data_IF_634711944078
#
_entry.id   IF_634711944078
#
_cell.length_a   1.000
_cell.length_b   1.000
_cell.length_c   1.000
_cell.angle_alpha   90.00
_cell.angle_beta   90.00
_cell.angle_gamma   90.00
#
_symmetry.space_group_name_H-M   'P 1'
#
loop_
_entity.id
_entity.type
_entity.pdbx_description
1 polymer ?
#
# COMPACT_ATOMS: atom_id res chain seq x y z
N UNK A 1 -3.25 9.79 -10.53
CA UNK A 1 -2.99 9.32 -9.63
C UNK A 1 -2.47 9.86 -8.14
N UNK A 2 -3.56 9.36 -7.68
CA UNK A 2 -3.73 9.97 -5.96
C UNK A 2 -2.36 9.31 -5.18
N UNK A 3 -2.12 10.69 -4.55
CA UNK A 3 -1.08 9.80 -3.40
C UNK A 3 -1.44 10.32 -2.11
N UNK A 4 -0.58 9.65 -1.05
CA UNK A 4 -0.78 9.36 0.20
C UNK A 4 0.87 9.54 0.66
N UNK A 5 0.89 10.56 1.52
CA UNK A 5 2.37 10.66 2.59
C UNK A 5 2.42 10.16 3.34
N UNK A 6 3.65 9.27 4.09
CA UNK A 6 3.89 8.38 5.25
C UNK A 6 3.34 8.87 6.38
N UNK A 7 3.12 10.46 6.67
CA UNK A 7 2.88 11.12 7.51
C UNK A 7 1.49 11.26 7.50
N UNK A 8 0.72 11.56 6.38
CA UNK A 8 -0.41 11.02 6.29
C UNK A 8 -1.12 9.38 6.83
N UNK A 9 -0.61 8.71 6.04
CA UNK A 9 -1.41 7.44 6.61
C UNK A 9 -0.74 6.93 7.79
N UNK A 10 0.17 7.51 8.94
CA UNK A 10 0.24 7.29 10.53
C UNK A 10 -0.67 8.22 11.11
N UNK A 11 -1.92 9.00 10.62
CA UNK A 11 -2.42 10.00 10.75
C UNK A 11 -3.94 9.11 10.46
N UNK A 12 -4.01 8.25 9.36
CA UNK A 12 -5.24 7.16 9.66
C UNK A 12 -4.67 6.11 10.24
N UNK A 13 -3.67 5.91 10.75
CA UNK A 13 -3.69 4.98 11.54
C UNK A 13 -4.11 4.85 12.70
N UNK A 14 -3.58 6.13 13.65
CA UNK A 14 -3.78 6.64 14.89
C UNK A 14 -4.72 7.15 15.28
N UNK A 15 -5.44 8.21 14.11
CA UNK A 15 -6.94 8.26 14.26
C UNK A 15 -8.21 6.95 14.43
N UNK A 16 -7.30 5.48 14.10
CA UNK A 16 -7.92 4.36 13.90
C UNK A 16 -8.99 4.38 12.65
N UNK A 17 -8.91 5.41 11.55
CA UNK A 17 -9.59 5.86 9.94
C UNK A 17 -10.26 4.10 10.11
N UNK A 18 -11.27 4.30 8.70
CA UNK A 18 -11.74 2.75 8.31
C UNK A 18 -11.24 3.19 7.20
N UNK A 19 -9.78 2.35 6.74
CA UNK A 19 -9.43 2.76 5.21
C UNK A 19 -8.72 1.21 4.90
N UNK A 20 -8.32 0.83 3.99
CA UNK A 20 -7.34 -0.44 3.38
C UNK A 20 -6.25 -0.44 3.50
N UNK A 21 -4.95 -0.76 3.99
CA UNK A 21 -3.69 -0.79 3.31
C UNK A 21 -3.48 -2.02 2.82
N UNK A 22 -2.80 -1.62 1.58
CA UNK A 22 -2.34 -3.71 0.86
C UNK A 22 -0.85 -3.34 0.30
N UNK A 23 -0.19 -4.08 0.62
CA UNK A 23 1.00 -4.03 0.15
C UNK A 23 1.04 -5.43 -0.67
N UNK A 24 1.77 -4.42 -1.98
CA UNK A 24 2.27 -5.08 -3.39
C UNK A 24 3.55 -6.26 -3.25
N UNK A 25 4.18 -5.89 -2.35
CA UNK A 25 5.04 -7.01 -2.28
C UNK A 25 5.58 -8.00 -2.62
N UNK A 26 6.55 -8.63 -2.81
CA UNK A 26 6.31 -10.05 -2.49
C UNK A 26 6.54 -11.09 -0.94
N UNK A 27 6.03 -11.58 -1.17
CA UNK A 27 6.33 -12.90 0.05
C UNK A 27 7.17 -12.18 1.01
N UNK A 28 8.82 -12.74 0.77
CA UNK A 28 9.97 -12.72 1.59
C UNK A 28 9.89 -11.23 1.70
N UNK A 29 9.66 -10.12 0.85
CA UNK A 29 9.77 -8.91 1.57
C UNK A 29 9.24 -8.77 2.67
N UNK A 30 7.28 -8.70 2.51
CA UNK A 30 6.89 -8.72 3.57
C UNK A 30 6.89 -9.45 4.73
N UNK A 31 7.67 -10.57 4.96
CA UNK A 31 7.98 -11.64 5.99
C UNK A 31 9.31 -10.91 6.30
N UNK A 32 9.92 -10.35 6.04
CA UNK A 32 10.82 -9.57 6.46
C UNK A 32 10.82 -8.59 7.15
N UNK A 33 10.15 -7.41 6.49
CA UNK A 33 9.39 -6.34 7.64
C UNK A 33 8.30 -6.29 6.44
N UNK A 34 7.47 -5.39 7.43
CA UNK A 34 6.15 -4.97 7.55
C UNK A 34 5.85 -3.92 8.27
N UNK A 35 4.37 -3.13 7.73
CA UNK A 35 3.81 -2.49 8.48
C UNK A 35 1.90 -2.79 8.40
N UNK A 36 2.23 -3.99 8.40
CA UNK A 36 0.82 -4.95 8.50
C UNK A 36 -0.36 -4.66 7.88
N UNK A 37 0.31 -4.10 6.38
CA UNK A 37 -0.98 -4.17 5.12
C UNK A 37 -1.43 -5.71 5.03
N UNK A 38 -2.35 -5.72 4.20
CA UNK A 38 -3.01 -7.29 3.52
C UNK A 38 -1.79 -7.27 2.41
N UNK A 39 -1.26 -8.51 2.53
CA UNK A 39 -0.33 -8.86 1.70
C UNK A 39 -0.72 -9.63 0.11
N UNK A 40 -0.96 -8.84 -0.84
CA UNK A 40 -1.63 -9.10 -2.18
C UNK A 40 -0.76 -8.51 -3.35
N UNK A 41 0.84 -9.57 -3.33
CA UNK A 41 1.50 -9.91 -4.05
C UNK A 41 1.31 -9.07 -5.60
N UNK A 42 2.03 -8.12 -6.10
CA UNK A 42 1.52 -7.42 -7.55
C UNK A 42 1.45 -8.72 -8.61
N UNK A 43 1.88 -9.62 -9.03
CA UNK A 43 1.39 -10.61 -9.88
C UNK A 43 0.02 -11.13 -9.25
N UNK A 44 -0.38 -11.31 -7.71
CA UNK A 44 -1.83 -11.55 -8.06
C UNK A 44 -3.04 -11.04 -8.14
N UNK A 45 -3.02 -9.14 -8.00
CA UNK A 45 -3.49 -8.61 -8.48
C UNK A 45 -5.07 -8.86 -8.90
N UNK A 46 -4.54 -9.50 -10.35
CA UNK A 46 -5.79 -9.58 -11.56
C UNK A 46 -6.43 -10.84 -10.86
N UNK A 47 -5.90 -11.53 -10.14
CA UNK A 47 -6.90 -12.92 -9.09
C UNK A 47 -7.35 -12.13 -7.92
N UNK A 48 -7.16 -11.11 -7.45
CA UNK A 48 -7.80 -10.28 -5.91
C UNK A 48 -8.46 -9.46 -6.14
N UNK A 49 -8.35 -9.00 -7.32
CA UNK A 49 -9.47 -7.77 -7.66
C UNK A 49 -10.63 -7.37 -6.68
N UNK A 50 -11.45 -8.41 -6.22
CA UNK A 50 -12.56 -8.68 -5.43
C UNK A 50 -11.85 -8.25 -4.10
N UNK A 51 -11.05 -8.31 -3.31
CA UNK A 51 -10.26 -7.86 -2.10
C UNK A 51 -9.56 -6.90 -1.83
N UNK A 52 -9.92 -5.73 -3.01
CA UNK A 52 -9.63 -4.57 -2.86
C UNK A 52 -11.37 -3.55 -2.65
N UNK A 53 -11.15 -3.10 -1.57
CA UNK A 53 -12.23 -2.25 -1.20
C UNK A 53 -13.00 -1.16 -2.36
N UNK A 54 -14.25 -1.18 -2.79
CA UNK A 54 -14.80 0.74 -3.65
C UNK A 54 -15.67 1.51 -2.65
N UNK A 55 -15.71 1.05 -1.35
CA UNK A 55 -16.39 1.97 -0.70
C UNK A 55 -16.10 2.62 0.18
N UNK A 56 -14.02 2.74 0.39
CA UNK A 56 -13.56 3.33 1.74
C UNK A 56 -12.12 3.69 0.68
N UNK A 57 -11.72 4.07 1.34
CA UNK A 57 -10.22 4.90 1.06
C UNK A 57 -9.15 3.36 0.40
N UNK A 58 -8.74 2.89 -0.04
CA UNK A 58 -7.44 1.91 0.30
C UNK A 58 -6.34 2.78 -0.19
N UNK A 59 -5.40 2.72 0.48
CA UNK A 59 -3.85 2.59 0.30
C UNK A 59 -2.77 1.71 -0.18
N UNK A 60 -2.29 1.62 -1.40
CA UNK A 60 -1.69 0.75 -2.19
C UNK A 60 -0.24 1.22 -1.91
N UNK A 61 0.85 0.18 -1.70
CA UNK A 61 2.13 0.21 -1.01
C UNK A 61 3.17 -0.87 -1.43
N UNK A 62 4.20 -0.32 -1.71
CA UNK A 62 5.14 -1.84 -1.71
C UNK A 62 6.63 -0.65 -1.69
N UNK A 63 8.20 -1.28 -1.99
CA UNK A 63 9.15 -0.79 -1.37
C UNK A 63 9.21 0.74 -1.38
N UNK A 64 9.32 1.01 -2.46
CA UNK A 64 9.45 2.64 -2.94
C UNK A 64 8.06 3.36 -4.38
N UNK A 65 7.10 2.66 -4.68
CA UNK A 65 5.69 3.76 -4.67
C UNK A 65 5.70 3.23 -6.36
N UNK A 66 6.75 2.31 -6.95
CA UNK A 66 6.81 1.96 -8.16
C UNK A 66 5.25 0.75 -8.53
N UNK A 67 5.69 -0.45 -7.93
CA UNK A 67 4.98 -1.39 -8.25
C UNK A 67 3.51 -0.98 -7.85
N UNK A 68 3.13 -0.53 -6.67
CA UNK A 68 2.19 -0.01 -6.44
C UNK A 68 1.50 0.98 -7.07
N UNK A 69 2.17 1.92 -7.83
CA UNK A 69 1.80 3.03 -9.21
C UNK A 69 0.95 1.70 -10.36
N UNK A 70 1.89 0.70 -10.56
CA UNK A 70 1.13 -0.29 -11.37
C UNK A 70 0.22 -1.29 -11.23
N UNK A 71 -0.25 -0.93 -10.07
CA UNK A 71 -1.33 -1.97 -9.32
C UNK A 71 -2.31 -1.47 -9.69
N UNK A 72 -2.32 0.01 -8.69
CA UNK A 72 -3.41 0.98 -9.28
C UNK A 72 -3.47 1.12 -10.56
N UNK A 73 -2.87 1.71 -11.09
CA UNK A 73 -3.13 1.62 -12.83
C UNK A 73 -4.11 0.55 -13.29
N UNK A 74 -3.69 -0.34 -12.88
CA UNK A 74 -4.64 -1.69 -13.64
C UNK A 74 -6.03 -1.66 -13.12
N UNK A 75 -6.13 -1.60 -11.66
CA UNK A 75 -7.71 -1.26 -10.86
C UNK A 75 -8.08 0.29 -11.03
N UNK A 76 -7.42 0.94 -11.54
CA UNK A 76 -8.29 2.20 -12.05
C UNK A 76 -8.78 1.79 -13.44
N UNK A 77 -8.29 0.90 -14.16
CA UNK A 77 -8.61 0.44 -15.72
C UNK A 77 -10.53 -0.34 -15.41
N UNK A 78 -10.08 -1.41 -14.05
CA UNK A 78 -11.45 -2.12 -13.42
C UNK A 78 -12.43 -1.48 -12.79
N UNK A 79 -12.30 0.15 -12.65
CA UNK A 79 -13.12 1.22 -12.32
C UNK A 79 -13.16 1.82 -11.10
N UNK A 80 -11.96 1.08 -10.29
CA UNK A 80 -11.71 1.91 -8.95
C UNK A 80 -10.85 3.30 -9.12
N UNK A 81 -11.52 4.06 -7.58
CA UNK A 81 -11.58 5.46 -8.07
C UNK A 81 -10.93 5.92 -6.59
N UNK A 82 -11.19 5.32 -5.79
CA UNK A 82 -10.91 5.34 -4.45
C UNK A 82 -8.99 5.06 -3.70
N UNK A 83 -8.19 4.66 -4.92
CA UNK A 83 -7.28 4.20 -4.37
C UNK A 83 -5.88 4.99 -3.89
N UNK A 84 -4.90 4.55 -3.15
CA UNK A 84 -3.84 5.85 -2.97
C UNK A 84 -2.47 5.78 -3.22
N UNK A 85 -1.62 5.68 -3.86
CA UNK A 85 -0.56 5.25 -3.80
C UNK A 85 0.14 5.68 -2.37
N UNK A 86 1.02 4.59 -1.72
CA UNK A 86 1.68 5.65 -0.32
C UNK A 86 3.16 6.16 -1.04
N UNK A 87 3.31 7.60 -1.12
CA UNK A 87 4.44 8.35 -1.49
C UNK A 87 5.63 7.04 -0.74
N UNK A 88 6.94 7.05 -1.45
CA UNK A 88 7.81 6.51 -1.39
C UNK A 88 8.02 4.92 -0.32
N UNK A 89 6.91 4.99 -0.64
CA UNK A 89 6.66 3.21 0.20
C UNK A 89 7.21 2.99 1.15
N UNK A 90 7.38 1.39 1.49
CA UNK A 90 7.79 1.40 3.03
C UNK A 90 9.53 2.02 3.59
N UNK A 91 10.12 2.08 2.24
CA UNK A 91 11.51 3.01 2.30
C UNK A 91 11.26 4.71 2.92
N UNK A 92 10.33 4.91 2.36
CA UNK A 92 9.84 6.41 3.33
C UNK A 92 9.32 6.02 4.93
N UNK A 93 8.30 4.73 4.96
CA UNK A 93 8.53 4.67 6.37
C UNK A 93 9.21 4.66 7.19
N UNK A 94 10.30 3.72 6.93
CA UNK A 94 11.41 3.55 7.46
C UNK A 94 11.93 4.98 7.82
N UNK A 95 12.56 5.66 6.88
CA UNK A 95 13.12 7.14 7.24
C UNK A 95 12.35 7.91 8.31
N UNK A 96 10.97 8.27 8.17
CA UNK A 96 10.54 9.08 8.62
C UNK A 96 9.49 8.72 9.74
N UNK A 97 9.10 7.47 9.75
CA UNK A 97 8.34 7.01 10.81
C UNK A 97 9.01 6.06 11.65
N UNK A 98 9.82 5.04 11.35
CA UNK A 98 10.02 3.62 12.13
C UNK A 98 11.69 3.22 11.72
N UNK A 99 12.70 3.99 12.10
CA UNK A 99 13.75 3.19 11.37
C UNK A 99 14.21 2.14 11.67
N UNK A 100 13.30 1.52 12.53
CA UNK A 100 13.69 0.29 13.27
C UNK A 100 13.62 -1.00 12.16
N UNK A 101 12.83 -0.59 11.26
CA UNK A 101 12.32 -1.55 10.24
C UNK A 101 13.36 -2.33 9.39
N UNK A 102 13.50 -3.77 9.31
CA UNK A 102 14.53 -3.77 8.38
C UNK A 102 14.30 -3.93 6.89
N UNK A 103 14.40 -3.25 6.01
CA UNK A 103 13.69 -2.90 4.81
C UNK A 103 15.59 -2.83 4.10
N UNK A 104 15.96 -3.78 3.16
CA UNK A 104 16.78 -2.93 2.16
C UNK A 104 16.57 -2.39 1.22
#
# INVERSE_FOLDING_TARGET
MKELSVDELKELIDNKEDFQLIDVRETAEYEQANIKGELIPLQTVPANVDKFAKDKQVVVMCRSGRRSANAIAYLEEQGFDNLYNLEGGILAWKEEIDNSLDVE
#
